data_IF_987936475543
#
_entry.id   IF_987936475543
#
_cell.length_a   1.000
_cell.length_b   1.000
_cell.length_c   1.000
_cell.angle_alpha   90.00
_cell.angle_beta   90.00
_cell.angle_gamma   90.00
#
_symmetry.space_group_name_H-M   'P 1'
#
loop_
_entity.id
_entity.type
_entity.pdbx_description
1 polymer ?
#
# COMPACT_ATOMS: atom_id res chain seq x y z
N UNK A 1 2.00 15.36 18.07
CA UNK A 1 2.89 15.70 16.30
C UNK A 1 3.22 14.33 15.96
N UNK A 2 2.43 14.27 14.82
CA UNK A 2 2.08 12.85 13.60
C UNK A 2 3.43 12.78 13.49
N UNK A 3 3.83 11.48 12.74
CA UNK A 3 5.02 11.03 11.66
C UNK A 3 4.76 11.22 10.93
N UNK A 4 5.80 11.78 9.50
CA UNK A 4 5.43 11.95 7.86
C UNK A 4 5.32 10.34 7.48
N UNK A 5 4.38 9.92 6.39
CA UNK A 5 4.15 8.68 6.27
C UNK A 5 4.46 9.02 4.66
N UNK A 6 5.18 8.73 3.84
CA UNK A 6 5.65 8.77 2.81
C UNK A 6 5.66 7.24 1.74
N UNK A 7 4.87 6.99 1.07
CA UNK A 7 3.90 6.37 0.40
C UNK A 7 4.68 6.20 -1.02
N UNK A 8 4.95 4.38 -1.45
CA UNK A 8 5.78 4.64 -2.60
C UNK A 8 5.26 3.30 -3.37
N UNK A 9 4.72 3.49 -4.19
CA UNK A 9 3.92 2.66 -4.75
C UNK A 9 5.46 1.61 -5.98
N UNK A 10 5.28 0.26 -5.57
CA UNK A 10 5.78 -0.18 -6.69
C UNK A 10 5.41 -1.37 -6.95
N UNK A 11 6.35 -1.70 -8.76
CA UNK A 11 5.66 -2.49 -9.44
C UNK A 11 4.13 -3.30 -9.70
N UNK A 12 3.44 -3.33 -10.16
CA UNK A 12 2.10 -4.79 -11.10
C UNK A 12 3.16 -5.52 -12.02
N UNK A 13 2.81 -6.88 -11.24
CA UNK A 13 2.85 -7.78 -12.02
C UNK A 13 1.66 -8.59 -12.06
N UNK A 14 1.28 -8.55 -13.79
CA UNK A 14 0.12 -8.99 -14.16
C UNK A 14 0.33 -10.67 -14.32
N UNK A 15 -0.61 -11.37 -14.21
CA UNK A 15 -0.59 -12.92 -14.58
C UNK A 15 -1.41 -13.20 -15.25
N UNK A 16 -2.13 -13.05 -15.89
CA UNK A 16 -3.01 -13.13 -16.90
C UNK A 16 -3.96 -13.32 -15.98
N UNK A 17 -5.05 -11.96 -15.61
CA UNK A 17 -6.24 -12.24 -14.90
C UNK A 17 -6.20 -12.33 -13.56
N UNK A 18 -5.51 -12.12 -12.80
CA UNK A 18 -4.45 -11.28 -11.61
C UNK A 18 -3.73 -10.79 -11.86
N UNK A 19 -3.65 -9.79 -11.35
CA UNK A 19 -2.52 -8.37 -10.85
C UNK A 19 -1.89 -8.47 -9.48
N UNK A 20 -0.89 -9.12 -9.07
CA UNK A 20 0.31 -8.25 -8.26
C UNK A 20 0.57 -7.28 -7.77
N UNK A 21 0.20 -6.57 -6.58
CA UNK A 21 0.39 -5.41 -6.26
C UNK A 21 1.54 -5.30 -5.09
N UNK A 22 2.81 -4.83 -5.60
CA UNK A 22 3.95 -4.62 -4.81
C UNK A 22 3.56 -3.45 -3.78
N UNK A 23 3.17 -3.30 -2.98
CA UNK A 23 3.06 -1.98 -2.03
C UNK A 23 4.81 -1.78 -0.98
N UNK A 24 5.56 -0.61 -0.90
CA UNK A 24 5.93 -0.19 0.02
C UNK A 24 5.38 0.30 0.68
N UNK A 25 5.21 0.46 1.90
CA UNK A 25 4.88 1.50 3.28
C UNK A 25 6.07 2.13 3.65
N UNK A 26 6.52 2.95 3.65
CA UNK A 26 7.67 3.82 4.36
C UNK A 26 7.23 4.87 5.93
N UNK A 27 7.30 4.57 6.98
CA UNK A 27 7.24 5.52 8.03
C UNK A 27 8.23 6.10 8.48
N UNK A 28 8.34 7.42 8.56
CA UNK A 28 8.99 8.63 9.55
C UNK A 28 8.55 8.64 10.68
N UNK A 29 8.90 8.01 11.86
CA UNK A 29 8.74 8.12 13.11
C UNK A 29 9.33 9.41 14.00
N UNK A 30 10.59 9.61 13.16
CA UNK A 30 10.92 10.88 13.90
C UNK A 30 10.29 11.88 15.06
N UNK A 31 9.28 12.19 14.05
CA UNK A 31 8.24 12.98 14.79
C UNK A 31 7.52 12.77 15.91
N UNK A 32 7.50 11.29 16.09
CA UNK A 32 6.79 11.17 17.42
C UNK A 32 7.12 10.91 18.52
N UNK A 33 6.93 11.69 19.65
CA UNK A 33 8.01 12.20 20.53
C UNK A 33 6.82 11.87 22.11
N UNK A 34 6.62 10.59 21.95
CA UNK A 34 4.91 10.07 23.13
C UNK A 34 5.92 9.15 24.20
N UNK A 35 7.68 9.92 24.15
CA UNK A 35 7.88 8.80 25.45
C UNK A 35 9.20 7.90 24.87
N UNK A 36 9.85 7.17 25.53
CA UNK A 36 10.97 6.54 25.26
C UNK A 36 10.43 5.33 24.83
N UNK A 37 9.21 4.82 25.17
CA UNK A 37 8.41 3.57 25.04
C UNK A 37 7.80 3.53 23.58
N UNK A 38 7.99 3.61 22.62
CA UNK A 38 7.19 3.43 21.13
C UNK A 38 7.76 2.17 20.96
N UNK A 39 6.15 1.85 20.60
CA UNK A 39 6.28 0.14 20.07
C UNK A 39 5.37 0.61 18.82
N UNK A 40 5.34 -0.61 17.46
CA UNK A 40 4.83 -0.76 16.56
C UNK A 40 3.77 -1.89 16.86
N UNK A 41 2.95 -2.62 16.85
CA UNK A 41 1.57 -3.83 16.72
C UNK A 41 1.40 -4.04 15.63
N UNK A 42 1.20 -3.24 14.80
CA UNK A 42 0.28 -2.95 13.41
C UNK A 42 0.20 -2.42 12.75
N UNK A 43 0.28 -2.62 11.53
CA UNK A 43 0.44 -2.04 10.34
C UNK A 43 -0.63 -2.43 9.24
N UNK A 44 -1.00 -1.44 8.26
CA UNK A 44 -2.10 -2.07 6.91
C UNK A 44 -2.41 -0.98 6.28
N UNK A 45 -3.10 -1.81 5.46
CA UNK A 45 -3.64 -0.94 4.12
C UNK A 45 -4.88 -1.17 3.99
N UNK A 46 -5.77 0.50 4.08
CA UNK A 46 -7.31 -0.08 3.70
C UNK A 46 -7.28 0.39 1.73
N UNK A 47 -8.42 -0.15 1.11
CA UNK A 47 -8.22 0.19 0.07
C UNK A 47 -10.42 -0.43 -0.58
N UNK A 48 -10.25 0.48 -1.13
CA UNK A 48 -11.89 0.79 -1.95
C UNK A 48 -12.31 -0.09 -2.53
N UNK A 49 -11.88 -1.20 -3.04
CA UNK A 49 -12.11 -2.32 -3.89
C UNK A 49 -12.55 -3.58 -3.33
N UNK A 50 -13.17 -4.19 -3.93
CA UNK A 50 -13.94 -5.79 -3.88
C UNK A 50 -12.79 -6.64 -2.84
N UNK A 51 -12.73 -7.56 -2.23
CA UNK A 51 -11.90 -8.30 -1.82
C UNK A 51 -10.70 -9.15 -2.22
N UNK A 52 -9.46 -8.64 -1.70
CA UNK A 52 -8.11 -8.95 -2.83
C UNK A 52 -8.49 -10.48 -2.40
N UNK A 53 -7.72 -11.35 -3.56
CA UNK A 53 -7.76 -12.74 -3.66
C UNK A 53 -6.81 -13.25 -2.76
N UNK A 54 -5.51 -12.48 -2.24
CA UNK A 54 -4.66 -12.90 -1.09
C UNK A 54 -3.82 -11.82 -0.52
N UNK A 55 -2.70 -11.85 0.50
CA UNK A 55 -1.89 -11.03 0.55
C UNK A 55 -0.84 -11.68 1.57
N UNK A 56 0.05 -10.99 0.85
CA UNK A 56 1.86 -11.31 1.36
C UNK A 56 2.07 -10.50 2.58
N UNK A 57 3.09 -10.51 3.24
CA UNK A 57 3.93 -9.60 4.04
C UNK A 57 5.25 -10.08 3.22
N UNK A 58 6.30 -8.84 2.33
CA UNK A 58 7.30 -9.79 2.12
C UNK A 58 8.40 -9.29 2.80
N UNK A 59 8.01 -7.96 3.48
CA UNK A 59 9.48 -7.86 4.13
C UNK A 59 8.38 -7.10 5.41
N UNK A 60 9.59 -6.55 6.34
CA UNK A 60 8.68 -5.37 7.50
C UNK A 60 10.42 -5.23 8.13
N UNK A 61 10.09 -4.01 9.09
CA UNK A 61 11.77 -3.58 9.51
C UNK A 61 12.72 -4.63 10.45
N UNK A 62 11.67 -5.45 10.98
CA UNK A 62 12.28 -6.26 11.91
C UNK A 62 11.82 -8.07 11.58
N UNK A 63 12.21 -9.01 11.52
CA UNK A 63 12.02 -10.07 11.73
C UNK A 63 11.25 -10.44 13.02
N UNK A 64 9.62 -10.72 12.65
CA UNK A 64 9.17 -10.97 13.76
C UNK A 64 8.06 -11.91 13.30
N UNK A 65 7.19 -12.28 14.09
CA UNK A 65 6.38 -13.21 13.68
C UNK A 65 4.92 -12.27 13.58
N UNK A 66 4.89 -11.68 12.27
CA UNK A 66 3.37 -10.91 11.59
C UNK A 66 2.73 -11.88 10.80
N UNK A 67 1.52 -12.17 11.53
CA UNK A 67 0.04 -12.13 11.15
C UNK A 67 -0.08 -11.87 10.12
N UNK A 68 -0.37 -11.73 9.29
CA UNK A 68 -1.56 -11.31 8.08
C UNK A 68 -3.16 -11.54 8.54
N UNK A 69 -3.80 -10.49 8.46
CA UNK A 69 -5.49 -10.32 7.97
C UNK A 69 -5.87 -9.76 6.93
N UNK A 70 -6.72 -10.79 6.12
CA UNK A 70 -7.16 -10.10 4.96
C UNK A 70 -8.79 -9.88 5.62
N UNK A 71 -9.29 -8.72 5.41
CA UNK A 71 -10.35 -7.82 5.55
C UNK A 71 -10.40 -7.92 6.98
N UNK A 72 -9.43 -7.23 7.90
CA UNK A 72 -9.23 -7.24 9.22
C UNK A 72 -8.71 -6.06 10.08
N UNK A 73 -9.15 -4.97 9.49
CA UNK A 73 -9.08 -3.58 9.36
C UNK A 73 -10.24 -2.55 9.95
N UNK A 74 -10.96 -2.67 11.03
CA UNK A 74 -12.14 -1.67 11.80
C UNK A 74 -11.92 -0.67 12.06
N UNK A 75 -12.52 -0.47 10.95
CA UNK A 75 -12.49 1.63 10.65
C UNK A 75 -11.23 2.70 11.43
N UNK A 76 -11.71 3.03 11.87
CA UNK A 76 -10.67 3.77 12.89
C UNK A 76 -9.98 2.93 13.91
N UNK A 77 -8.96 2.61 13.56
CA UNK A 77 -8.06 1.87 14.88
C UNK A 77 -7.86 0.21 15.00
N UNK A 78 -8.80 -0.39 14.75
CA UNK A 78 -8.72 -1.99 15.08
C UNK A 78 -7.80 -2.99 15.21
N UNK A 79 -6.71 -2.45 14.11
CA UNK A 79 -5.63 -3.77 13.39
C UNK A 79 -6.21 -4.83 13.77
N UNK A 80 -5.62 -6.01 13.45
CA UNK A 80 -6.04 -7.24 13.14
C UNK A 80 -7.09 -7.92 13.90
N UNK A 81 -7.54 -7.35 14.82
CA UNK A 81 -8.21 -7.67 15.95
C UNK A 81 -9.78 -7.96 15.41
N UNK A 82 -10.25 -6.31 15.05
CA UNK A 82 -11.62 -6.66 14.31
C UNK A 82 -11.73 -6.96 12.54
N UNK A 83 -12.77 -7.53 12.62
CA UNK A 83 -13.26 -7.74 11.40
C UNK A 83 -14.35 -6.89 10.33
N UNK A 84 -13.51 -6.11 9.21
CA UNK A 84 -13.63 -4.81 8.50
C UNK A 84 -13.40 -5.47 7.11
N UNK A 85 -14.46 -5.31 6.15
CA UNK A 85 -13.79 -5.49 4.60
C UNK A 85 -13.05 -4.49 4.27
N UNK A 86 -12.08 -4.42 3.30
CA UNK A 86 -11.74 -3.49 2.65
C UNK A 86 -9.97 -3.92 3.10
N UNK A 87 -9.16 -4.15 3.39
CA UNK A 87 -8.10 -4.12 4.32
C UNK A 87 -7.47 -5.32 4.59
N UNK A 88 -6.02 -5.03 4.27
CA UNK A 88 -4.83 -5.81 4.50
C UNK A 88 -3.95 -5.44 5.41
N UNK A 89 -4.08 -6.48 6.63
CA UNK A 89 -2.89 -5.43 7.93
C UNK A 89 -1.96 -6.81 8.40
N UNK A 90 -0.85 -6.50 8.55
CA UNK A 90 -0.41 -6.78 9.45
C UNK A 90 0.34 -6.89 11.06
N UNK A 91 -0.44 -7.67 11.85
CA UNK A 91 0.21 -7.78 13.20
C UNK A 91 1.07 -8.38 13.67
N UNK A 92 1.71 -7.92 15.22
CA UNK A 92 2.29 -8.78 15.32
C UNK A 92 2.63 -8.96 17.12
N UNK A 93 2.73 -10.27 16.96
CA UNK A 93 2.42 -10.72 19.16
C UNK A 93 3.48 -10.08 19.77
N UNK A 94 4.75 -10.40 18.86
CA UNK A 94 5.83 -9.61 19.31
C UNK A 94 6.01 -8.34 19.39
N UNK A 95 5.89 -6.80 20.02
CA UNK A 95 5.85 -5.64 20.22
C UNK A 95 7.11 -4.97 19.63
N UNK A 96 7.07 -4.68 18.28
CA UNK A 96 8.18 -4.33 17.67
C UNK A 96 8.82 -2.65 18.54
N UNK A 97 9.73 -3.12 19.32
CA UNK A 97 10.01 -1.51 19.96
C UNK A 97 10.87 -0.83 18.54
N UNK A 98 10.56 0.64 18.54
CA UNK A 98 11.16 1.70 17.82
C UNK A 98 12.50 1.71 18.41
N UNK A 99 13.51 1.82 18.18
CA UNK A 99 14.91 1.86 18.78
C UNK A 99 15.71 1.45 17.60
N UNK A 100 15.34 2.87 17.01
CA UNK A 100 16.53 2.40 15.67
C UNK A 100 15.68 3.72 14.74
N UNK A 101 16.45 3.64 13.41
CA UNK A 101 16.26 5.12 12.22
C UNK A 101 14.96 5.39 12.50
N UNK A 102 15.17 6.58 11.72
CA UNK A 102 13.36 7.32 11.97
C UNK A 102 12.78 6.72 10.78
N UNK A 103 13.05 5.67 10.10
CA UNK A 103 12.48 5.29 8.71
C UNK A 103 11.98 3.89 9.15
N UNK A 104 11.03 3.04 9.01
CA UNK A 104 10.40 2.33 8.97
C UNK A 104 9.77 1.76 7.82
N UNK A 105 9.95 0.44 7.05
CA UNK A 105 9.84 -0.20 5.91
C UNK A 105 8.67 -1.34 6.20
N UNK A 106 7.44 -1.32 5.45
CA UNK A 106 6.75 -2.31 5.47
C UNK A 106 6.72 -2.47 3.70
N UNK A 107 6.38 -3.94 3.20
CA UNK A 107 6.33 -4.27 1.88
C UNK A 107 5.11 -5.51 1.70
N UNK A 108 4.17 -5.29 0.82
CA UNK A 108 3.34 -6.10 0.79
C UNK A 108 3.36 -6.41 -0.59
N UNK A 109 2.91 -7.91 -0.70
CA UNK A 109 1.97 -8.11 -1.98
C UNK A 109 1.03 -8.45 -2.25
N UNK A 110 0.18 -7.61 -3.02
CA UNK A 110 -1.31 -7.91 -2.54
C UNK A 110 -2.13 -8.40 -4.22
N UNK A 111 -2.69 -9.33 -4.08
CA UNK A 111 -3.35 -9.89 -5.42
C UNK A 111 -4.65 -10.08 -5.78
N UNK A 112 -4.81 -9.61 -6.93
CA UNK A 112 -6.54 -9.06 -7.17
C UNK A 112 -6.95 -9.20 -8.36
N UNK A 113 -8.01 -9.34 -8.92
CA UNK A 113 -8.36 -9.75 -10.10
C UNK A 113 -7.79 -8.36 -11.17
N UNK A 114 -7.19 -8.39 -12.45
CA UNK A 114 -6.92 -7.84 -13.02
C UNK A 114 -7.84 -6.77 -13.65
N UNK A 115 -7.90 -4.89 -13.79
CA UNK A 115 -8.19 -3.98 -13.82
C UNK A 115 -9.03 -3.56 -12.82
N UNK A 116 -8.83 -4.33 -11.32
CA UNK A 116 -9.55 -3.85 -10.69
C UNK A 116 -8.77 -2.66 -9.95
N UNK A 117 -9.65 -1.04 -9.66
CA UNK A 117 -8.96 -0.04 -8.81
C UNK A 117 -8.48 -0.32 -7.22
N UNK A 118 -7.40 -0.60 -7.17
CA UNK A 118 -7.19 -0.38 -5.41
C UNK A 118 -6.87 0.53 -4.79
N UNK A 119 -6.81 1.26 -5.21
CA UNK A 119 -5.92 2.77 -4.89
C UNK A 119 -6.24 3.87 -5.38
N UNK A 120 -7.70 4.30 -5.67
CA UNK A 120 -7.61 5.60 -5.54
C UNK A 120 -7.42 6.71 -4.74
N UNK A 121 -7.42 6.25 -3.22
CA UNK A 121 -6.95 6.61 -2.20
C UNK A 121 -6.75 5.88 -1.15
N UNK A 122 -5.27 5.14 -1.30
CA UNK A 122 -5.05 4.00 -0.17
C UNK A 122 -4.66 4.66 1.36
N UNK A 123 -5.14 4.23 2.50
CA UNK A 123 -5.00 4.68 3.50
C UNK A 123 -4.26 3.64 4.55
N UNK A 124 -3.56 4.56 4.78
CA UNK A 124 -2.49 3.75 5.60
C UNK A 124 -2.26 4.09 6.69
N UNK A 125 -2.56 2.76 7.87
CA UNK A 125 -2.58 2.63 9.62
C UNK A 125 -0.86 2.38 9.90
N UNK A 126 -0.93 2.57 10.97
CA UNK A 126 0.24 2.23 12.12
C UNK A 126 -0.29 2.62 13.63
N UNK A 127 -0.50 1.28 14.11
CA UNK A 127 -0.61 1.39 15.21
C UNK A 127 0.62 1.06 16.29
N UNK A 128 0.46 2.44 17.05
CA UNK A 128 1.50 2.73 17.74
C UNK A 128 1.16 1.84 19.42
N UNK A 129 2.19 1.24 20.31
CA UNK A 129 1.70 0.60 21.66
C UNK A 129 2.58 1.32 22.44
N UNK A 130 2.47 1.77 23.69
CA UNK A 130 3.11 2.02 24.88
C UNK A 130 2.43 1.14 25.73
N UNK A 131 3.39 0.20 26.03
CA UNK A 131 3.40 -1.33 27.47
C UNK A 131 3.18 -0.18 28.43
N UNK A 132 3.49 0.79 29.35
CA UNK A 132 3.32 1.50 29.85
C UNK A 132 1.93 1.64 30.87
N UNK A 133 0.73 2.19 29.01
CA UNK A 133 -0.59 2.71 29.41
C UNK A 133 -1.22 1.22 28.70
N UNK A 134 -2.03 1.50 29.43
CA UNK A 134 -3.49 -0.22 29.11
C UNK A 134 -3.74 0.09 27.90
N UNK A 135 -4.01 1.79 27.44
CA UNK A 135 -4.41 1.83 26.33
C UNK A 135 -3.86 2.34 24.76
N UNK A 136 -3.85 1.56 23.49
CA UNK A 136 -3.06 1.66 23.16
C UNK A 136 -3.22 2.90 22.31
N UNK A 137 -2.05 3.91 21.94
CA UNK A 137 -1.86 5.20 21.56
C UNK A 137 -1.71 4.65 19.94
N UNK A 138 -3.39 5.47 19.82
CA UNK A 138 -3.31 5.12 17.90
C UNK A 138 -3.29 6.17 17.07
N UNK A 139 -2.18 6.29 16.09
CA UNK A 139 -1.59 7.56 15.82
C UNK A 139 -2.32 7.75 14.34
N UNK A 140 -3.44 8.29 14.48
CA UNK A 140 -4.10 8.45 12.83
C UNK A 140 -3.74 9.89 12.51
N UNK A 141 -2.43 9.60 11.35
CA UNK A 141 -3.08 10.89 10.27
C UNK A 141 -3.54 11.41 10.29
N UNK A 142 -3.84 12.30 10.82
CA UNK A 142 -5.29 13.18 10.49
C UNK A 142 -4.86 13.92 9.27
N UNK A 143 -4.48 13.72 8.53
CA UNK A 143 -3.73 13.86 7.07
C UNK A 143 -3.64 12.99 5.95
N UNK A 144 -4.57 12.76 5.29
CA UNK A 144 -4.62 11.77 3.74
C UNK A 144 -3.21 12.33 2.95
N UNK A 145 -2.29 12.25 3.15
CA UNK A 145 -0.73 12.43 1.83
C UNK A 145 -1.17 11.60 1.12
N UNK A 146 -2.09 11.58 -0.07
CA UNK A 146 -2.35 11.09 -1.41
C UNK A 146 -1.03 11.55 -1.83
N UNK A 147 0.13 10.77 -2.35
CA UNK A 147 1.09 10.59 -2.90
C UNK A 147 0.33 10.16 -4.08
N UNK A 148 -0.17 11.22 -5.02
CA UNK A 148 -0.66 10.67 -6.57
C UNK A 148 0.14 9.46 -6.98
N UNK A 149 -0.23 8.46 -7.19
CA UNK A 149 0.23 7.44 -7.85
C UNK A 149 0.52 8.06 -9.30
N UNK A 150 0.99 8.34 -9.94
CA UNK A 150 1.04 8.02 -11.80
C UNK A 150 1.83 6.45 -11.62
N UNK A 151 0.63 5.95 -11.66
CA UNK A 151 1.11 4.41 -12.22
C UNK A 151 1.35 4.68 -13.77
N UNK A 152 2.21 3.95 -14.43
CA UNK A 152 2.50 4.30 -15.39
C UNK A 152 1.54 3.20 -16.73
N UNK A 153 0.69 4.45 -17.21
CA UNK A 153 -0.21 4.40 -18.07
C UNK A 153 -0.28 3.19 -18.77
N UNK A 154 -0.98 2.11 -18.66
CA UNK A 154 -1.16 0.97 -18.98
C UNK A 154 -0.93 1.30 -20.54
N UNK A 155 0.26 0.51 -21.20
CA UNK A 155 0.65 0.36 -22.68
C UNK A 155 0.00 0.79 -24.17
N UNK A 156 -1.39 0.43 -23.50
CA UNK A 156 -2.57 1.62 -24.77
C UNK A 156 -2.23 2.54 -25.01
N UNK A 157 -1.20 3.57 -24.43
CA UNK A 157 -1.22 5.01 -25.03
C UNK A 157 0.13 4.78 -26.11
N UNK A 158 0.62 3.45 -26.02
CA UNK A 158 1.49 3.35 -27.17
C UNK A 158 1.51 2.62 -28.11
N UNK A 159 0.14 1.67 -27.56
CA UNK A 159 -0.47 0.78 -29.45
C UNK A 159 -1.31 2.09 -29.72
N UNK A 160 -1.39 3.01 -29.07
CA UNK A 160 -2.78 3.88 -29.68
C UNK A 160 -1.97 4.90 -30.24
N UNK A 161 -0.70 5.26 -29.85
CA UNK A 161 0.43 6.13 -30.81
C UNK A 161 0.86 5.57 -32.09
N UNK A 162 1.34 4.29 -31.66
CA UNK A 162 2.00 3.08 -32.91
C UNK A 162 0.67 2.89 -33.77
N UNK A 163 -0.54 2.77 -33.78
CA UNK A 163 -1.81 2.32 -34.08
C UNK A 163 -2.23 3.56 -35.63
N UNK A 164 -1.81 4.87 -34.70
CA UNK A 164 -2.04 6.04 -35.79
C UNK A 164 -0.67 6.36 -36.67
N UNK A 165 0.29 6.25 -36.36
CA UNK A 165 1.54 6.01 -37.21
C UNK A 165 1.17 5.02 -38.41
N UNK A 166 1.09 3.51 -38.25
CA UNK A 166 0.49 3.22 -39.28
C UNK A 166 -0.61 3.36 -40.17
N UNK A 167 -1.56 3.56 -39.59
CA UNK A 167 -2.77 4.46 -40.14
C UNK A 167 -2.34 5.15 -41.49
N UNK A 168 -1.62 6.34 -40.96
CA UNK A 168 -0.79 7.30 -41.73
C UNK A 168 -0.11 6.88 -43.01
N UNK A 169 0.84 6.06 -42.85
CA UNK A 169 1.48 5.65 -43.42
C UNK A 169 0.83 4.74 -44.49
N UNK A 170 -0.25 4.15 -44.42
CA UNK A 170 -1.06 3.87 -45.49
C UNK A 170 -1.78 4.34 -46.31
N UNK A 171 -1.95 5.98 -45.56
CA UNK A 171 -3.03 7.02 -46.80
C UNK A 171 -1.65 7.26 -47.35
N UNK A 172 -0.54 7.64 -46.73
CA UNK A 172 0.61 8.04 -47.80
C UNK A 172 0.59 7.17 -49.18
N UNK A 173 0.77 6.15 -48.99
CA UNK A 173 1.27 5.06 -50.56
C UNK A 173 -0.06 4.85 -51.09
N UNK A 174 -1.15 5.11 -50.82
CA UNK A 174 -2.34 5.56 -51.51
C UNK A 174 -1.72 6.35 -52.51
N UNK A 175 -2.08 7.43 -52.41
CA UNK A 175 -1.55 9.09 -52.51
C UNK A 175 -0.30 9.33 -53.98
N UNK A 176 0.20 8.23 -53.07
CA UNK A 176 1.68 7.92 -54.40
C UNK A 176 1.17 7.39 -55.39
N UNK A 177 0.34 6.39 -55.67
CA UNK A 177 0.52 5.05 -56.84
C UNK A 177 -0.50 5.37 -57.15
N UNK A 178 -1.55 6.84 -57.42
CA UNK A 178 -2.87 7.41 -57.72
C UNK A 178 -2.66 8.39 -58.68
#
# INVERSE_FOLDING_TARGET
MGGVYTFTQYDVVNNGGTETLRIKFEADTSGFTNGSDRWVNAVGIMYYADTPLSASLIAAPIEGPWVLGLGKMGGALGACDDDATGAVSACTTSLLNIVGPDFYTWIFDIVVPTGTPIIDEPNFQLRYYKPSSKNPLVGQPNGTTSAGVTAPEPGTLAIFGLGLIGLGMIQRRRRVAA
#
